data_IF_694641750396
#
_entry.id   IF_694641750396
#
_cell.length_a   1.000
_cell.length_b   1.000
_cell.length_c   1.000
_cell.angle_alpha   90.00
_cell.angle_beta   90.00
_cell.angle_gamma   90.00
#
_symmetry.space_group_name_H-M   'P 1'
#
loop_
_entity.id
_entity.type
_entity.pdbx_description
1 polymer ?
#
# COMPACT_ATOMS: atom_id res chain seq x y z
N UNK A 1 -12.66 4.78 12.48
CA UNK A 1 -11.24 5.23 12.01
C UNK A 1 -10.77 4.17 11.75
N UNK A 2 -9.85 4.10 10.31
CA UNK A 2 -9.07 3.21 10.28
C UNK A 2 -8.32 3.33 10.74
N UNK A 3 -7.41 1.91 11.51
CA UNK A 3 -6.20 1.93 12.15
C UNK A 3 -5.46 1.09 11.07
N UNK A 4 -4.14 0.99 11.39
CA UNK A 4 -2.99 0.10 10.30
C UNK A 4 -3.04 -1.60 11.16
N UNK A 5 -3.05 -2.31 10.09
CA UNK A 5 -2.76 -3.30 10.50
C UNK A 5 -1.20 -3.72 10.05
N UNK A 6 -0.80 -3.85 11.33
CA UNK A 6 0.99 -3.66 11.30
C UNK A 6 1.34 -4.88 12.28
N UNK A 7 2.16 -5.98 12.14
CA UNK A 7 1.99 -7.17 12.92
C UNK A 7 3.72 -7.33 12.99
N UNK A 8 4.46 -8.16 13.52
CA UNK A 8 5.52 -9.12 13.19
C UNK A 8 5.42 -10.24 12.45
N UNK A 9 6.22 -10.37 11.50
CA UNK A 9 6.57 -11.51 10.59
C UNK A 9 5.55 -11.55 9.28
N UNK A 10 5.06 -10.67 9.38
CA UNK A 10 4.28 -10.39 7.61
C UNK A 10 4.55 -10.32 6.47
N UNK A 11 4.38 -10.87 5.79
CA UNK A 11 4.68 -11.12 3.87
C UNK A 11 5.15 -9.75 3.64
N UNK A 12 3.61 -9.09 3.78
CA UNK A 12 4.03 -7.60 2.98
C UNK A 12 3.11 -6.72 3.75
N UNK A 13 3.57 -5.30 3.69
CA UNK A 13 2.58 -4.03 3.85
C UNK A 13 2.32 -3.23 2.70
N UNK A 14 1.16 -3.11 2.48
CA UNK A 14 1.00 -2.36 1.50
C UNK A 14 0.51 -1.04 2.74
N UNK A 15 0.87 -0.04 1.80
CA UNK A 15 1.30 1.38 2.25
C UNK A 15 0.47 2.31 0.89
N UNK A 16 -1.10 2.73 1.18
CA UNK A 16 -1.60 4.09 0.54
C UNK A 16 -1.05 5.16 1.09
N UNK A 17 -1.56 6.21 -0.16
CA UNK A 17 -1.18 7.57 0.43
C UNK A 17 -2.09 8.25 1.46
N UNK A 18 -3.08 7.88 1.15
CA UNK A 18 -4.10 8.62 2.79
C UNK A 18 -5.68 7.85 2.19
N UNK A 19 -6.72 8.06 3.41
CA UNK A 19 -7.57 7.69 3.30
C UNK A 19 -8.53 8.50 2.39
N UNK A 20 -9.30 7.83 1.36
CA UNK A 20 -10.61 8.78 0.78
C UNK A 20 -11.70 9.26 1.57
N UNK A 21 -12.10 9.70 1.44
CA UNK A 21 -13.62 10.28 2.46
C UNK A 21 -14.42 9.46 2.64
N UNK A 22 -14.64 8.17 1.14
CA UNK A 22 -15.91 7.44 1.13
C UNK A 22 -14.72 6.25 2.18
N UNK A 23 -13.89 6.24 2.34
CA UNK A 23 -13.00 4.73 3.07
C UNK A 23 -13.04 5.28 5.11
N UNK A 24 -12.79 6.67 4.42
CA UNK A 24 -12.86 7.33 6.06
C UNK A 24 -14.43 7.17 6.71
N UNK A 25 -15.50 7.71 5.61
CA UNK A 25 -16.90 7.35 6.29
C UNK A 25 -17.38 6.05 6.80
N UNK A 26 -16.65 5.45 5.80
CA UNK A 26 -17.08 3.74 6.28
C UNK A 26 -16.44 3.10 6.98
N UNK A 27 -15.08 3.68 7.56
CA UNK A 27 -13.89 3.16 8.07
C UNK A 27 -13.46 1.75 8.01
N UNK A 28 -13.32 1.64 6.36
CA UNK A 28 -12.81 0.47 5.83
C UNK A 28 -11.93 1.29 4.81
N UNK A 29 -10.62 0.75 4.85
CA UNK A 29 -9.45 1.15 3.68
C UNK A 29 -9.92 0.49 2.11
N UNK A 30 -9.70 1.53 1.46
CA UNK A 30 -10.19 1.54 -0.02
C UNK A 30 -11.51 0.88 -0.19
N UNK A 31 -12.66 1.35 0.36
CA UNK A 31 -14.05 1.19 0.38
C UNK A 31 -14.37 1.68 -1.02
N UNK A 32 -14.24 2.97 -1.71
CA UNK A 32 -14.55 2.79 -2.53
C UNK A 32 -15.15 2.00 -3.67
N UNK A 33 -16.10 2.05 -4.24
CA UNK A 33 -16.09 0.72 -5.42
C UNK A 33 -15.78 0.89 -6.21
N UNK A 34 -15.09 1.72 -6.97
CA UNK A 34 -13.71 2.15 -8.00
C UNK A 34 -12.86 1.65 -7.49
N UNK A 35 -12.33 1.31 -6.56
CA UNK A 35 -10.71 1.04 -6.00
C UNK A 35 -11.36 -0.59 -5.88
N UNK A 36 -9.89 -0.68 -7.16
CA UNK A 36 -9.43 -2.48 -7.15
C UNK A 36 -8.53 -2.95 -6.38
N UNK A 37 -8.34 -2.25 -5.24
CA UNK A 37 -7.33 -3.26 -4.14
C UNK A 37 -8.07 -4.66 -3.93
N UNK A 38 -8.57 -4.34 -3.55
CA UNK A 38 -8.94 -6.12 -3.17
C UNK A 38 -9.31 -7.04 -4.04
N UNK A 39 -9.74 -6.80 -5.12
CA UNK A 39 -9.72 -7.51 -6.40
C UNK A 39 -8.36 -7.71 -6.64
N UNK A 40 -7.54 -6.71 -6.74
CA UNK A 40 -6.43 -6.98 -7.01
C UNK A 40 -5.37 -7.87 -6.36
N UNK A 41 -5.14 -7.86 -5.39
CA UNK A 41 -4.44 -8.84 -3.92
C UNK A 41 -4.98 -10.23 -4.21
N UNK A 42 -6.24 -10.32 -4.37
CA UNK A 42 -6.74 -11.55 -4.79
C UNK A 42 -6.01 -12.12 -6.01
N UNK A 43 -6.39 -11.47 -7.00
CA UNK A 43 -5.85 -12.01 -8.21
C UNK A 43 -4.46 -12.34 -8.01
N UNK A 44 -4.00 -11.18 -7.58
CA UNK A 44 -2.44 -11.58 -7.83
C UNK A 44 -1.55 -12.50 -6.69
N UNK A 45 -2.72 -13.26 -6.11
CA UNK A 45 -2.24 -14.56 -5.37
C UNK A 45 -2.14 -14.40 -3.77
N UNK A 46 -1.87 -12.94 -3.17
CA UNK A 46 -1.87 -12.60 -1.58
C UNK A 46 -3.29 -13.39 -0.46
N UNK A 47 -4.14 -13.20 -1.00
CA UNK A 47 -5.06 -13.84 -0.24
C UNK A 47 -6.04 -14.85 -1.35
N UNK A 48 -6.33 -15.99 -0.75
CA UNK A 48 -6.86 -16.87 -1.37
C UNK A 48 -8.41 -16.65 -1.64
N UNK A 49 -9.19 -15.67 -1.10
CA UNK A 49 -10.16 -15.43 -1.43
C UNK A 49 -10.68 -13.56 -1.62
N UNK A 50 -11.16 -13.41 -2.40
CA UNK A 50 -11.56 -11.71 -2.93
C UNK A 50 -12.08 -11.89 -1.02
N UNK A 51 -11.40 -10.55 -0.52
CA UNK A 51 -12.13 -10.07 0.46
C UNK A 51 -13.03 -8.73 0.33
N UNK A 52 -14.08 -8.49 0.98
CA UNK A 52 -14.57 -7.05 1.18
C UNK A 52 -14.26 -6.34 2.14
N UNK A 53 -14.21 -5.04 1.71
CA UNK A 53 -13.88 -4.08 2.57
C UNK A 53 -14.03 -3.99 4.06
N UNK A 54 -15.06 -4.25 4.27
CA UNK A 54 -15.52 -5.16 5.94
C UNK A 54 -14.59 -5.74 6.43
N UNK A 55 -14.20 -6.71 5.71
CA UNK A 55 -13.35 -7.57 6.25
C UNK A 55 -11.72 -7.59 6.29
N UNK A 56 -11.32 -6.06 6.11
CA UNK A 56 -10.22 -5.89 5.76
C UNK A 56 -8.80 -6.75 6.90
N UNK A 57 -9.91 -6.54 8.36
CA UNK A 57 -8.72 -6.79 9.54
C UNK A 57 -8.72 -8.41 9.55
N UNK A 58 -8.84 -8.96 8.17
CA UNK A 58 -8.34 -10.82 7.99
C UNK A 58 -7.79 -10.62 7.11
N UNK A 59 -6.49 -9.59 6.96
CA UNK A 59 -5.33 -9.65 5.85
C UNK A 59 -4.17 -9.99 6.80
N UNK A 60 -4.26 -9.56 8.06
CA UNK A 60 -3.36 -10.38 8.85
C UNK A 60 -3.06 -11.95 8.69
N UNK A 61 -4.50 -12.55 8.70
CA UNK A 61 -4.20 -14.27 8.48
C UNK A 61 -3.45 -14.29 7.21
N UNK A 62 -3.54 -13.72 6.17
CA UNK A 62 -3.24 -14.14 4.79
C UNK A 62 -1.18 -13.08 4.94
N UNK A 63 -1.04 -13.02 5.96
CA UNK A 63 0.16 -12.68 5.98
C UNK A 63 0.53 -10.91 5.57
N UNK A 64 -0.30 -10.31 4.88
CA UNK A 64 -0.80 -8.94 4.53
C UNK A 64 -0.90 -7.97 5.57
N UNK A 65 -0.03 -7.02 5.67
CA UNK A 65 -0.81 -5.24 6.37
C UNK A 65 -1.04 -4.31 5.32
N UNK A 66 -1.31 -3.17 6.33
CA UNK A 66 -1.89 -2.24 5.35
C UNK A 66 -2.17 -1.06 6.57
N UNK A 67 -1.31 -0.08 5.78
CA UNK A 67 -0.92 1.45 6.27
C UNK A 67 -1.27 2.73 5.31
N UNK A 68 -0.85 3.83 5.68
CA UNK A 68 -1.30 4.93 5.04
C UNK A 68 0.47 6.03 4.95
N UNK A 69 0.83 6.91 4.35
CA UNK A 69 1.74 7.43 4.49
C UNK A 69 1.26 8.93 5.35
N UNK A 70 -0.71 9.21 5.03
CA UNK A 70 -0.50 10.31 5.87
C UNK A 70 -2.33 9.79 6.71
N UNK A 71 -2.15 9.94 7.93
CA UNK A 71 -3.87 9.71 8.41
C UNK A 71 -5.10 10.58 7.78
N UNK A 72 -4.68 11.66 7.56
CA UNK A 72 -5.51 13.00 7.02
C UNK A 72 -6.26 12.68 5.95
N UNK A 73 -8.16 11.89 6.14
CA UNK A 73 -8.45 11.84 4.79
C UNK A 73 -8.68 13.14 3.44
N UNK A 74 -8.67 12.77 2.61
CA UNK A 74 -9.10 13.77 1.32
C UNK A 74 -9.90 13.62 0.40
N UNK A 75 -10.34 13.95 -0.68
CA UNK A 75 -11.07 13.98 -1.72
C UNK A 75 -10.20 13.56 -2.55
N UNK A 76 -8.49 13.98 -2.93
CA UNK A 76 -7.74 13.64 -3.70
C UNK A 76 -6.28 13.97 -3.18
N UNK A 77 -5.80 12.73 -3.35
CA UNK A 77 -4.06 12.93 -3.08
C UNK A 77 -3.42 14.03 -2.82
N UNK A 78 -3.56 15.07 -3.97
CA UNK A 78 -2.75 16.22 -4.47
C UNK A 78 -3.42 17.22 -3.79
N UNK A 79 -4.03 17.14 -2.62
CA UNK A 79 -4.90 18.15 -1.62
C UNK A 79 -3.74 17.66 -0.50
N UNK A 80 -2.68 16.75 -0.03
CA UNK A 80 -1.88 16.62 0.77
C UNK A 80 -0.59 17.55 0.35
N UNK A 81 0.18 17.72 1.36
CA UNK A 81 1.55 18.66 1.52
C UNK A 81 2.41 17.97 1.44
N UNK A 82 3.63 18.44 0.89
CA UNK A 82 4.59 17.88 0.52
C UNK A 82 5.63 17.06 2.03
N UNK A 83 5.40 18.55 2.67
CA UNK A 83 5.86 17.96 4.12
C UNK A 83 4.92 16.71 4.95
N UNK A 84 3.72 17.02 4.95
CA UNK A 84 3.13 15.76 5.66
C UNK A 84 2.98 14.23 4.82
N UNK A 85 4.18 14.32 3.51
CA UNK A 85 3.97 13.21 3.06
C UNK A 85 5.33 13.00 3.49
N UNK A 86 6.47 13.93 3.39
CA UNK A 86 7.68 13.45 4.00
C UNK A 86 7.86 13.11 5.34
N UNK A 87 7.09 14.00 6.35
CA UNK A 87 6.70 13.56 7.56
C UNK A 87 6.04 11.63 7.70
N UNK A 88 5.41 11.49 7.07
CA UNK A 88 4.50 10.29 7.21
C UNK A 88 5.81 9.60 6.49
N UNK A 89 6.18 9.83 5.69
CA UNK A 89 7.52 8.73 4.77
C UNK A 89 8.53 8.14 6.76
N UNK A 90 9.02 9.09 7.48
CA UNK A 90 9.79 9.34 8.21
C UNK A 90 9.23 8.04 9.46
N UNK A 91 8.03 8.70 9.85
CA UNK A 91 6.68 7.75 10.79
C UNK A 91 6.67 6.39 9.95
N UNK A 92 6.35 5.68 9.21
CA UNK A 92 6.56 5.29 8.38
C UNK A 92 7.98 3.55 8.10
N UNK A 93 9.14 4.26 8.25
CA UNK A 93 10.02 4.22 7.95
C UNK A 93 10.58 3.36 9.54
N UNK A 94 9.64 4.09 11.03
CA UNK A 94 9.93 3.79 12.12
C UNK A 94 9.30 2.30 12.46
N UNK A 95 7.91 2.62 11.96
CA UNK A 95 6.93 1.17 11.88
C UNK A 95 7.39 -0.19 10.91
N UNK A 96 7.92 0.34 9.96
CA UNK A 96 8.90 -1.14 9.20
C UNK A 96 9.77 -1.34 10.02
N UNK A 97 10.75 -0.56 10.51
CA UNK A 97 12.12 -0.85 11.29
C UNK A 97 11.25 -1.74 12.57
N UNK A 98 10.19 -1.83 13.03
CA UNK A 98 9.76 -2.33 14.41
C UNK A 98 9.18 -3.67 13.99
N UNK A 99 9.10 -4.05 13.25
CA UNK A 99 8.17 -4.88 12.66
C UNK A 99 8.73 -6.08 11.59
N UNK A 100 9.46 -5.01 10.78
CA UNK A 100 10.30 -6.07 10.00
C UNK A 100 9.62 -6.89 8.71
N UNK A 101 8.72 -6.43 7.98
CA UNK A 101 7.96 -7.35 7.19
C UNK A 101 8.93 -7.33 5.92
N UNK A 102 8.56 -8.56 5.22
CA UNK A 102 9.53 -8.99 3.95
C UNK A 102 9.58 -7.92 3.17
N UNK A 103 8.23 -7.31 2.77
CA UNK A 103 8.31 -6.63 1.57
C UNK A 103 7.93 -5.16 2.06
N UNK A 104 7.63 -4.04 1.65
CA UNK A 104 6.64 -3.03 2.33
C UNK A 104 6.02 -2.18 0.70
N UNK A 105 4.69 -2.30 0.08
CA UNK A 105 4.84 -2.14 -1.22
C UNK A 105 3.64 -0.87 -1.33
N UNK A 106 4.23 0.47 -1.92
CA UNK A 106 3.71 1.93 -1.92
C UNK A 106 2.92 1.87 -3.05
N UNK A 107 2.32 2.18 -2.78
CA UNK A 107 1.16 2.28 -3.99
C UNK A 107 1.17 3.59 -4.96
N UNK A 108 2.30 3.78 -5.27
CA UNK A 108 2.25 5.26 -6.06
C UNK A 108 3.45 5.72 -6.05
N UNK A 109 4.16 6.09 -7.59
CA UNK A 109 5.58 6.62 -8.03
C UNK A 109 5.72 8.05 -7.37
N UNK A 110 4.55 9.07 -6.98
CA UNK A 110 4.30 10.23 -6.30
C UNK A 110 4.83 9.82 -5.41
N UNK A 111 4.07 9.31 -4.53
CA UNK A 111 3.83 8.94 -2.99
C UNK A 111 5.56 8.27 -2.36
N UNK A 112 6.11 7.56 -3.63
CA UNK A 112 7.20 7.19 -2.96
C UNK A 112 7.79 8.50 -3.16
N UNK A 113 8.25 9.19 -4.24
CA UNK A 113 9.02 10.23 -4.42
C UNK A 113 9.34 11.07 -3.34
N UNK A 114 8.13 11.49 -2.96
CA UNK A 114 7.54 13.13 -1.86
C UNK A 114 7.80 12.12 -0.39
N UNK A 115 7.65 10.94 -0.10
CA UNK A 115 8.11 10.84 1.62
C UNK A 115 9.26 10.24 1.48
N UNK A 116 10.28 9.62 0.58
CA UNK A 116 11.65 9.20 0.59
C UNK A 116 12.63 9.93 -0.27
N UNK A 117 11.89 11.14 -0.40
CA UNK A 117 12.89 11.98 -1.60
C UNK A 117 13.60 11.26 -2.45
N UNK A 118 13.05 10.83 -3.54
CA UNK A 118 13.72 10.00 -4.34
C UNK A 118 13.12 10.73 -5.53
N UNK A 119 14.03 11.17 -6.58
CA UNK A 119 13.66 12.01 -8.06
C UNK A 119 13.28 11.14 -8.92
N UNK A 120 13.77 9.92 -9.04
CA UNK A 120 13.09 8.93 -10.61
C UNK A 120 13.16 7.66 -9.80
N UNK A 121 11.90 7.41 -9.89
CA UNK A 121 11.38 6.26 -9.33
C UNK A 121 10.50 5.12 -10.25
N UNK A 122 11.68 4.20 -10.59
CA UNK A 122 11.03 2.78 -11.59
C UNK A 122 9.78 1.85 -10.97
N UNK A 123 9.14 1.53 -11.27
CA UNK A 123 8.23 0.47 -10.91
C UNK A 123 8.91 -0.88 -10.26
N UNK A 124 8.58 -1.39 -8.97
CA UNK A 124 8.98 -2.18 -9.04
C UNK A 124 9.68 -2.37 -7.74
N UNK A 125 10.83 -3.26 -7.73
CA UNK A 125 11.64 -3.47 -6.33
C UNK A 125 12.44 -2.32 -6.65
N UNK A 126 13.02 -1.53 -5.24
CA UNK A 126 13.08 -0.81 -5.16
C UNK A 126 15.10 -0.65 -4.84
N UNK A 127 16.25 -0.06 -5.19
CA UNK A 127 17.78 -0.12 -4.58
C UNK A 127 17.43 0.02 -2.84
N UNK A 128 16.98 0.88 -2.99
CA UNK A 128 16.72 1.16 -1.51
C UNK A 128 16.05 0.10 -0.25
N UNK A 129 15.89 0.06 0.72
CA UNK A 129 15.66 -0.62 1.64
C UNK A 129 15.36 -0.07 3.47
N UNK A 130 14.58 -0.62 3.75
CA UNK A 130 14.34 0.04 5.60
C UNK A 130 15.03 -1.30 6.18
N UNK A 131 16.10 -1.06 6.61
CA UNK A 131 16.54 -2.90 7.25
C UNK A 131 16.66 -3.49 6.36
N UNK A 132 16.28 -4.92 6.19
CA UNK A 132 15.94 -5.67 5.92
C UNK A 132 14.65 -5.80 4.86
N UNK A 133 13.98 -4.85 5.31
CA UNK A 133 12.72 -4.57 4.10
C UNK A 133 13.04 -4.51 2.77
N UNK A 134 12.49 -4.93 2.06
CA UNK A 134 12.59 -4.61 0.89
C UNK A 134 11.39 -3.87 0.35
N UNK A 135 11.56 -2.16 -0.44
CA UNK A 135 10.54 -1.66 -0.85
C UNK A 135 10.03 -1.53 -2.13
N UNK A 136 9.16 -1.91 -2.49
CA UNK A 136 8.11 -2.44 -4.00
C UNK A 136 7.48 -0.79 -4.03
N UNK A 137 7.43 -0.18 -4.98
CA UNK A 137 6.55 0.58 -5.67
C UNK A 137 5.38 0.07 -6.46
N UNK A 138 4.28 0.19 -6.79
CA UNK A 138 2.97 -0.79 -7.19
C UNK A 138 2.35 0.60 -7.60
N UNK A 139 1.69 0.15 -8.97
CA UNK A 139 0.54 1.19 -8.89
C UNK A 139 -0.69 1.04 -7.98
N UNK A 140 -1.00 2.39 -8.05
CA UNK A 140 -1.98 2.54 -7.00
C UNK A 140 -3.41 2.14 -8.18
N UNK A 141 -4.31 1.11 -6.85
CA UNK A 141 -5.42 0.41 -7.68
C UNK A 141 -6.62 1.62 -7.71
N UNK A 142 -6.37 3.43 -7.43
CA UNK A 142 -8.14 3.71 -7.48
C UNK A 142 -8.32 3.87 -8.71
N UNK A 143 -9.62 3.78 -8.62
CA UNK A 143 -10.66 3.98 -10.23
C UNK A 143 -9.82 5.19 -11.07
N UNK A 144 -9.04 6.09 -10.50
CA UNK A 144 -8.96 6.98 -11.39
C UNK A 144 -7.37 6.85 -12.09
N UNK A 145 -7.29 6.00 -11.82
CA UNK A 145 -5.50 4.98 -12.83
C UNK A 145 -6.45 4.09 -13.40
N UNK A 146 -5.27 4.65 -15.29
CA UNK A 146 -6.22 4.87 -16.40
C UNK A 146 -5.48 2.74 -16.37
N UNK A 147 -4.74 2.53 -15.84
CA UNK A 147 -4.82 0.62 -15.95
C UNK A 147 -5.56 0.07 -15.86
N UNK A 148 -5.41 -1.27 -16.65
CA UNK A 148 -6.22 -2.10 -16.88
C UNK A 148 -6.57 -2.57 -15.57
N UNK A 149 -7.48 -3.78 -15.13
CA UNK A 149 -6.89 -4.34 -13.56
C UNK A 149 -6.16 -5.52 -13.63
N UNK A 150 -6.00 -6.36 -15.13
CA UNK A 150 -5.07 -6.98 -15.38
C UNK A 150 -3.49 -6.63 -15.72
N UNK A 151 -3.62 -5.33 -15.91
CA UNK A 151 -2.24 -4.65 -16.02
C UNK A 151 -1.59 -4.55 -14.51
N UNK A 152 -2.91 -3.86 -13.50
CA UNK A 152 -2.44 -3.66 -12.04
C UNK A 152 -2.32 -5.39 -11.12
N UNK A 153 -3.17 -6.07 -11.69
CA UNK A 153 -2.90 -7.34 -11.08
C UNK A 153 -1.30 -7.99 -11.50
N UNK A 154 -0.79 -8.15 -12.78
CA UNK A 154 0.55 -8.24 -12.88
C UNK A 154 1.90 -7.31 -12.37
N UNK A 155 1.54 -6.46 -12.13
CA UNK A 155 2.22 -5.56 -10.82
C UNK A 155 2.34 -6.15 -9.94
N UNK A 156 1.32 -6.35 -9.17
CA UNK A 156 1.27 -6.81 -7.75
C UNK A 156 1.61 -8.31 -7.77
N UNK A 157 0.98 -9.46 -8.83
CA UNK A 157 1.79 -10.38 -9.09
C UNK A 157 3.25 -10.87 -8.91
N UNK A 158 3.91 -9.44 -9.98
CA UNK A 158 5.68 -9.73 -9.68
C UNK A 158 6.04 -9.92 -8.20
N UNK A 159 5.55 -8.96 -6.95
CA UNK A 159 6.11 -8.79 -5.71
C UNK A 159 5.60 -10.17 -5.27
N UNK A 160 4.29 -10.53 -5.26
CA UNK A 160 3.89 -11.64 -4.95
C UNK A 160 4.88 -13.05 -4.97
N UNK A 161 5.53 -13.00 -6.18
CA UNK A 161 6.17 -14.32 -7.01
C UNK A 161 7.71 -14.17 -6.39
N UNK A 162 8.44 -13.02 -6.44
CA UNK A 162 9.25 -12.60 -5.77
C UNK A 162 9.23 -13.00 -4.23
N UNK A 163 8.52 -12.30 -3.49
CA UNK A 163 8.24 -13.33 -2.22
C UNK A 163 7.85 -14.57 -1.72
N UNK A 164 7.64 -15.36 -2.71
CA UNK A 164 6.99 -16.65 -2.69
C UNK A 164 8.28 -18.02 -3.66
N UNK A 165 9.26 -16.85 -3.96
CA UNK A 165 10.71 -17.85 -4.75
C UNK A 165 11.58 -18.05 -3.99
#
# INVERSE_FOLDING_TARGET
MITDIIADDLLVVFCGINPGLSSAHKGYPFANGSNRFWKVIHQAGFTGRQLMPEQWQQLKDFGCGITALVARPTVAASELMRDELREGGEVLKGKILRHQPRALAILGKQAFSKAFGVSKVNWGRQALKIGDTEIWVLPNPSGLNRATLEELTASYRELYDALNS
#
